data_IF_347217719916
#
_entry.id   IF_347217719916
#
_cell.length_a   1.000
_cell.length_b   1.000
_cell.length_c   1.000
_cell.angle_alpha   90.00
_cell.angle_beta   90.00
_cell.angle_gamma   90.00
#
_symmetry.space_group_name_H-M   'P 1'
#
loop_
_entity.id
_entity.type
_entity.pdbx_description
1 polymer ?
#
# COMPACT_ATOMS: atom_id res chain seq x y z
N UNK A 1 -20.58 3.95 3.67
CA UNK A 1 -19.90 4.52 2.54
C UNK A 1 -19.02 3.90 1.42
N UNK A 2 -19.21 4.25 0.52
CA UNK A 2 -19.12 3.34 -0.59
C UNK A 2 -17.45 3.09 -1.00
N UNK A 3 -16.39 2.58 -0.77
CA UNK A 3 -14.86 2.89 -0.98
C UNK A 3 -14.68 3.65 -2.97
N UNK A 4 -14.16 4.37 -2.92
CA UNK A 4 -13.86 5.02 -4.24
C UNK A 4 -12.13 4.99 -4.37
N UNK A 5 -11.82 5.14 -5.49
CA UNK A 5 -10.71 5.97 -6.33
C UNK A 5 -10.59 7.42 -5.76
N UNK A 6 -9.69 8.12 -5.06
CA UNK A 6 -9.77 9.48 -5.21
C UNK A 6 -9.28 10.55 -5.79
N UNK A 7 -8.14 9.82 -6.98
CA UNK A 7 -8.12 10.78 -8.22
C UNK A 7 -7.17 9.84 -9.36
N UNK A 8 -6.50 10.06 -10.38
CA UNK A 8 -6.35 10.11 -11.42
C UNK A 8 -6.77 9.66 -12.05
N UNK A 9 -6.65 8.50 -13.44
CA UNK A 9 -7.72 8.11 -14.41
C UNK A 9 -9.15 7.45 -13.79
N UNK A 10 -8.96 6.57 -13.00
CA UNK A 10 -9.95 6.19 -12.64
C UNK A 10 -10.87 6.68 -11.29
N UNK A 11 -10.80 8.09 -10.75
CA UNK A 11 -11.22 8.84 -10.14
C UNK A 11 -12.72 8.98 -10.08
N UNK A 12 -13.58 8.42 -8.58
CA UNK A 12 -14.79 8.56 -8.86
C UNK A 12 -14.93 6.64 -8.51
N UNK A 13 -14.07 5.90 -9.21
CA UNK A 13 -14.93 4.51 -9.35
C UNK A 13 -14.76 3.85 -8.16
N UNK A 14 -15.66 2.91 -7.79
CA UNK A 14 -16.10 2.38 -6.68
C UNK A 14 -15.25 1.30 -6.52
N UNK A 15 -14.66 0.90 -5.60
CA UNK A 15 -14.41 -0.46 -5.51
C UNK A 15 -15.32 -1.02 -4.68
N UNK A 16 -15.50 -2.95 -4.69
CA UNK A 16 -15.91 -3.70 -3.67
C UNK A 16 -15.38 -3.85 -2.58
N UNK A 17 -16.02 -3.60 -1.56
CA UNK A 17 -14.87 -4.19 -0.39
C UNK A 17 -15.69 -5.67 0.27
N UNK A 18 -14.60 -6.33 0.92
CA UNK A 18 -14.58 -7.78 2.08
C UNK A 18 -15.95 -7.28 2.57
N UNK A 19 -16.97 -8.56 2.62
CA UNK A 19 -17.72 -8.63 3.61
C UNK A 19 -17.26 -8.57 5.45
N UNK A 20 -18.36 -7.64 5.71
CA UNK A 20 -17.50 -7.22 7.55
C UNK A 20 -16.78 -6.08 7.34
N UNK A 21 -16.08 -5.47 6.53
CA UNK A 21 -14.96 -4.73 6.29
C UNK A 21 -15.74 -3.27 6.02
N UNK A 22 -15.56 -2.44 7.45
CA UNK A 22 -16.02 -0.96 7.56
C UNK A 22 -15.26 -0.13 7.11
N UNK A 23 -15.92 0.54 5.98
CA UNK A 23 -15.40 1.81 5.22
C UNK A 23 -15.53 3.18 6.21
N UNK A 24 -14.04 3.17 6.79
CA UNK A 24 -15.00 4.62 7.45
C UNK A 24 -14.34 5.84 7.04
N UNK A 25 -14.90 7.19 6.88
CA UNK A 25 -14.02 7.96 6.09
C UNK A 25 -13.37 8.92 6.30
N UNK A 26 -12.94 8.86 7.78
CA UNK A 26 -11.20 8.73 7.77
C UNK A 26 -9.91 7.55 7.20
N UNK A 27 -10.30 6.46 6.70
CA UNK A 27 -9.55 6.24 5.89
C UNK A 27 -9.55 6.49 4.79
N UNK A 28 -10.91 7.35 3.79
CA UNK A 28 -10.41 7.78 2.81
C UNK A 28 -9.06 9.19 2.55
N UNK A 29 -9.66 10.22 3.85
CA UNK A 29 -8.80 11.30 4.25
C UNK A 29 -7.11 10.85 4.34
N UNK A 30 -7.02 9.85 5.48
CA UNK A 30 -5.79 9.15 5.29
C UNK A 30 -4.60 8.16 4.25
N UNK A 31 -5.68 8.13 3.36
CA UNK A 31 -5.40 7.70 2.14
C UNK A 31 -4.98 8.62 0.88
N UNK A 32 -5.87 9.71 1.00
CA UNK A 32 -5.58 11.11 0.09
C UNK A 32 -4.44 11.59 0.84
N UNK A 33 -3.69 12.01 2.10
CA UNK A 33 -2.99 12.10 2.71
C UNK A 33 -1.26 11.84 1.91
N UNK A 34 -1.45 10.29 2.13
CA UNK A 34 -0.53 9.24 2.04
C UNK A 34 -0.32 10.01 0.40
N UNK A 35 -1.18 9.96 -0.43
CA UNK A 35 -1.31 10.11 -1.88
C UNK A 35 -0.16 11.54 -2.44
N UNK A 36 -1.17 12.37 -1.37
CA UNK A 36 -0.65 13.70 -1.57
C UNK A 36 0.59 14.47 -0.83
N UNK A 37 1.14 13.43 0.27
CA UNK A 37 2.91 13.18 0.59
C UNK A 37 3.64 12.95 -0.90
N UNK A 38 3.21 11.88 -0.81
CA UNK A 38 4.05 10.95 -2.33
C UNK A 38 4.18 11.76 -3.22
N UNK A 39 2.99 12.42 -3.55
CA UNK A 39 3.11 13.68 -4.94
C UNK A 39 4.11 14.86 -4.92
N UNK A 40 3.54 15.00 -3.60
CA UNK A 40 4.05 16.79 -3.52
C UNK A 40 5.71 16.80 -2.64
N UNK A 41 5.61 16.29 -1.70
CA UNK A 41 7.35 15.92 -0.78
C UNK A 41 8.57 15.80 -1.64
N UNK A 42 9.65 16.52 -1.09
CA UNK A 42 10.41 16.92 -1.95
C UNK A 42 11.34 15.28 -1.92
N UNK A 43 11.42 14.63 -0.85
CA UNK A 43 12.21 12.70 -0.74
C UNK A 43 11.33 11.97 -1.41
N UNK A 44 10.24 11.96 -2.21
CA UNK A 44 9.34 11.07 -2.75
C UNK A 44 9.30 11.05 -4.18
N UNK A 45 10.81 11.62 -4.68
CA UNK A 45 10.98 12.04 -6.45
C UNK A 45 9.73 11.81 -6.96
N UNK A 46 9.12 12.80 -7.43
CA UNK A 46 7.60 12.52 -8.28
C UNK A 46 7.11 11.21 -8.03
N UNK A 47 6.56 10.57 -7.12
CA UNK A 47 5.65 10.02 -5.90
C UNK A 47 5.64 8.54 -6.88
N UNK A 48 4.53 8.47 -7.31
CA UNK A 48 3.97 6.68 -7.61
C UNK A 48 4.23 7.15 -9.06
N UNK A 49 4.45 7.58 -9.88
CA UNK A 49 4.44 7.95 -11.38
C UNK A 49 5.26 7.47 -12.06
N UNK A 50 5.12 6.19 -13.38
CA UNK A 50 6.15 5.61 -13.67
C UNK A 50 6.86 4.44 -12.84
N UNK A 51 6.57 4.49 -11.69
CA UNK A 51 7.25 3.35 -10.50
C UNK A 51 6.73 2.40 -10.44
N UNK A 52 7.20 1.54 -10.14
CA UNK A 52 6.54 -0.47 -9.17
C UNK A 52 6.20 0.47 -7.82
N UNK A 53 4.41 -0.26 -7.68
CA UNK A 53 4.49 -0.23 -6.25
C UNK A 53 4.05 -1.70 -5.58
N UNK A 54 4.28 -1.63 -4.20
CA UNK A 54 3.46 -2.66 -3.64
C UNK A 54 2.52 -2.56 -2.76
N UNK A 55 1.46 -3.32 -3.21
CA UNK A 55 0.29 -3.34 -1.91
C UNK A 55 0.20 -4.20 -1.18
N UNK A 56 0.74 -3.74 0.04
CA UNK A 56 1.21 -5.16 1.39
C UNK A 56 0.17 -4.77 2.49
N UNK A 57 -0.73 -6.18 2.79
CA UNK A 57 -2.03 -6.30 3.52
C UNK A 57 -2.96 -5.62 2.25
N UNK A 58 -3.02 -5.96 1.22
CA UNK A 58 -4.09 -5.19 -0.03
C UNK A 58 -5.49 -5.09 0.31
N UNK A 59 -6.25 -5.94 1.03
CA UNK A 59 -7.21 -6.53 1.24
C UNK A 59 -7.88 -5.84 -0.21
N UNK A 60 -8.92 -4.63 0.10
CA UNK A 60 -9.71 -4.76 -1.69
C UNK A 60 -8.62 -4.11 -2.67
N UNK A 61 -7.69 -3.75 -2.63
CA UNK A 61 -6.48 -3.11 -3.24
C UNK A 61 -6.99 -1.74 -3.54
N UNK A 62 -7.33 -1.13 -2.92
CA UNK A 62 -7.24 0.52 -2.39
C UNK A 62 -6.22 1.20 -2.79
N UNK A 63 -5.17 0.86 -1.67
CA UNK A 63 -4.25 1.36 -2.32
C UNK A 63 -2.97 1.26 -3.45
N UNK A 64 -3.03 -0.13 -3.97
CA UNK A 64 -2.23 -0.31 -5.15
C UNK A 64 -3.11 0.21 -6.24
N UNK A 65 -4.30 -0.06 -6.50
CA UNK A 65 -5.35 0.62 -7.78
C UNK A 65 -5.40 1.97 -7.41
N UNK A 66 -5.60 2.58 -6.08
CA UNK A 66 -5.13 4.45 -6.63
C UNK A 66 -3.63 5.01 -7.40
N UNK A 67 -3.14 3.99 -6.42
CA UNK A 67 -1.48 4.24 -6.87
C UNK A 67 -1.57 4.26 -8.80
N UNK A 68 -1.80 3.44 -9.39
CA UNK A 68 -2.37 2.79 -11.01
C UNK A 68 -3.12 3.89 -11.73
N UNK A 69 -4.02 4.33 -10.93
CA UNK A 69 -5.03 5.52 -11.52
C UNK A 69 -4.09 6.49 -11.14
N UNK A 70 -2.99 6.96 -10.12
CA UNK A 70 -2.32 8.43 -10.31
C UNK A 70 -0.86 7.52 -11.21
N UNK A 71 -0.85 6.93 -12.14
CA UNK A 71 -0.07 6.27 -12.87
C UNK A 71 1.32 5.88 -12.66
N UNK A 72 0.87 5.23 -11.37
CA UNK A 72 1.64 3.79 -11.40
C UNK A 72 2.61 2.82 -12.56
N UNK A 73 3.69 2.30 -12.99
CA UNK A 73 3.73 1.38 -14.20
C UNK A 73 2.96 -0.09 -13.90
N UNK A 74 3.47 -0.21 -12.29
CA UNK A 74 2.84 -1.49 -12.17
C UNK A 74 2.51 -1.45 -10.64
N UNK A 75 1.46 -2.65 -10.09
CA UNK A 75 0.82 -2.59 -8.88
C UNK A 75 1.49 -4.52 -8.59
N UNK A 76 2.24 -4.86 -7.40
CA UNK A 76 2.12 -5.55 -6.88
C UNK A 76 1.32 -5.85 -5.38
N UNK A 77 0.42 -6.90 -5.17
CA UNK A 77 -0.81 -7.26 -4.21
C UNK A 77 -0.25 -8.30 -3.55
N UNK A 78 0.10 -8.02 -2.44
CA UNK A 78 -0.12 -9.31 -1.33
C UNK A 78 -0.84 -9.16 -0.45
N UNK A 79 -1.87 -10.74 -0.55
CA UNK A 79 -2.94 -10.73 0.54
C UNK A 79 -3.42 -12.32 0.95
N UNK A 80 -3.43 -12.45 1.98
CA UNK A 80 -3.51 -14.09 2.66
C UNK A 80 -4.67 -14.40 2.46
N UNK A 81 -6.06 -14.00 2.75
CA UNK A 81 -7.07 -14.23 2.41
C UNK A 81 -8.12 -14.11 1.35
N UNK A 82 -8.47 -15.62 1.14
CA UNK A 82 -9.09 -16.09 -0.44
C UNK A 82 -9.91 -15.22 -0.73
N UNK A 83 -11.30 -15.00 0.22
CA UNK A 83 -12.23 -14.26 -0.04
C UNK A 83 -11.70 -12.82 -0.52
N UNK A 84 -10.98 -11.52 0.22
CA UNK A 84 -10.83 -11.10 -0.25
C UNK A 84 -9.96 -10.55 -1.62
N UNK A 85 -9.41 -11.56 -1.49
CA UNK A 85 -8.07 -12.21 -2.92
C UNK A 85 -9.21 -12.26 -3.97
N UNK A 86 -10.45 -12.64 -3.82
CA UNK A 86 -11.75 -12.79 -5.18
C UNK A 86 -12.21 -11.15 -5.05
N UNK A 87 -12.66 -10.53 -4.15
CA UNK A 87 -12.76 -9.02 -4.21
C UNK A 87 -11.76 -8.15 -5.01
N UNK A 88 -10.60 -8.33 -4.35
CA UNK A 88 -9.30 -8.16 -5.29
C UNK A 88 -9.20 -8.29 -6.80
N UNK A 89 -9.29 -9.43 -7.27
CA UNK A 89 -9.57 -9.53 -8.53
C UNK A 89 -10.34 -9.01 -8.94
N UNK A 90 -11.93 -8.88 -8.78
CA UNK A 90 -13.01 -8.52 -9.31
C UNK A 90 -12.69 -6.57 -9.18
N UNK A 91 -12.04 -6.16 -8.80
CA UNK A 91 -11.56 -4.69 -8.58
C UNK A 91 -10.96 -4.34 -9.44
N UNK A 92 -9.72 -5.20 -9.59
CA UNK A 92 -8.41 -5.10 -10.80
C UNK A 92 -9.19 -5.28 -11.92
N UNK A 93 -10.10 -6.29 -12.08
CA UNK A 93 -10.85 -6.28 -13.22
C UNK A 93 -11.79 -5.22 -14.36
N UNK A 94 -12.41 -4.77 -12.76
CA UNK A 94 -13.14 -3.63 -13.09
C UNK A 94 -12.63 -2.24 -13.22
N UNK A 95 -11.02 -2.12 -12.95
CA UNK A 95 -10.18 -0.70 -13.52
C UNK A 95 -9.27 -1.16 -14.54
N UNK A 96 -9.89 -2.34 -15.59
CA UNK A 96 -9.27 -2.72 -16.26
C UNK A 96 -7.35 -2.99 -16.38
N UNK A 97 -6.96 -3.68 -15.01
CA UNK A 97 -5.83 -3.23 -14.62
C UNK A 97 -5.05 -4.11 -14.57
N UNK A 98 -5.54 -5.38 -15.27
CA UNK A 98 -5.06 -6.76 -15.02
C UNK A 98 -3.38 -6.98 -15.77
N UNK A 99 -3.37 -5.93 -16.62
CA UNK A 99 -1.66 -6.42 -17.19
C UNK A 99 -1.24 -5.25 -16.38
N UNK A 100 -1.41 -4.68 -15.74
CA UNK A 100 -0.27 -3.57 -14.59
C UNK A 100 -0.38 -4.32 -13.07
N UNK A 101 -1.48 -5.35 -12.94
CA UNK A 101 -0.96 -6.06 -11.68
C UNK A 101 -1.12 -7.41 -11.53
N UNK A 102 -0.08 -7.51 -10.06
CA UNK A 102 0.53 -8.88 -9.26
C UNK A 102 -0.20 -9.59 -8.70
N UNK A 103 -0.72 -10.40 -8.38
CA UNK A 103 -1.46 -10.96 -7.16
C UNK A 103 -0.46 -12.13 -6.38
N UNK A 104 -0.52 -12.06 -5.59
CA UNK A 104 0.37 -13.19 -4.52
C UNK A 104 -0.49 -13.36 -3.20
N UNK A 105 -1.04 -14.70 -3.78
CA UNK A 105 -1.66 -14.91 -2.08
C UNK A 105 -0.82 -15.59 -1.19
N UNK A 106 -0.26 -14.85 -0.30
CA UNK A 106 0.16 -15.06 0.64
C UNK A 106 0.50 -14.16 2.07
N UNK A 107 0.89 -14.83 3.19
CA UNK A 107 1.31 -14.15 4.28
C UNK A 107 2.23 -12.90 4.25
N UNK A 108 2.02 -11.58 3.94
CA UNK A 108 3.30 -10.56 4.11
C UNK A 108 4.16 -10.93 5.09
N UNK A 109 3.82 -11.49 6.29
CA UNK A 109 5.11 -11.62 6.69
C UNK A 109 5.83 -13.14 6.78
N UNK A 110 5.53 -13.94 5.39
CA UNK A 110 6.03 -14.99 5.22
C UNK A 110 6.05 -15.11 3.88
N UNK A 111 6.22 -14.07 2.93
CA UNK A 111 6.22 -14.03 1.22
C UNK A 111 7.05 -15.04 0.70
N UNK A 112 6.45 -15.28 -0.49
CA UNK A 112 7.90 -16.39 -1.33
C UNK A 112 8.56 -15.48 -1.61
N UNK A 113 9.70 -15.75 -3.00
CA UNK A 113 10.84 -15.03 -3.57
C UNK A 113 9.89 -14.01 -4.20
N UNK A 114 10.43 -12.72 -4.24
CA UNK A 114 9.70 -11.56 -5.30
C UNK A 114 9.61 -12.37 -6.74
N UNK A 115 8.65 -12.01 -7.34
CA UNK A 115 8.98 -11.75 -8.85
C UNK A 115 9.41 -10.58 -9.83
N UNK A 116 9.46 -9.67 -8.45
CA UNK A 116 10.28 -8.14 -9.37
C UNK A 116 10.09 -7.64 -7.92
N UNK A 117 11.21 -6.46 -7.91
CA UNK A 117 11.35 -5.60 -6.99
C UNK A 117 10.30 -4.57 -7.38
N UNK A 118 10.34 -3.78 -6.03
CA UNK A 118 9.48 -2.82 -6.19
C UNK A 118 9.83 -1.71 -5.38
N UNK A 119 9.31 -0.23 -5.96
CA UNK A 119 10.41 1.27 -6.04
C UNK A 119 9.31 2.21 -4.74
N UNK A 120 8.04 1.93 -4.43
CA UNK A 120 7.44 2.20 -3.47
C UNK A 120 6.56 0.86 -3.02
N UNK A 121 6.60 0.90 -1.52
CA UNK A 121 5.75 -0.15 -0.55
C UNK A 121 4.61 0.56 0.58
N UNK A 122 3.43 0.23 0.12
CA UNK A 122 2.21 0.54 0.79
C UNK A 122 2.24 -0.38 1.97
N UNK A 123 2.04 -0.53 3.08
CA UNK A 123 1.21 -0.83 3.90
C UNK A 123 0.82 -0.37 5.06
N UNK A 124 -0.90 -1.31 5.25
CA UNK A 124 -1.92 -0.78 6.05
C UNK A 124 -2.59 -2.00 6.60
N UNK A 125 -1.77 -2.44 7.56
CA UNK A 125 -1.69 -3.50 8.32
C UNK A 125 -3.07 -3.34 9.62
N UNK A 126 -3.76 -4.47 9.85
CA UNK A 126 -4.35 -4.11 11.51
C UNK A 126 -3.30 -3.84 12.59
N UNK A 127 -3.95 -2.78 13.30
CA UNK A 127 -3.14 -2.04 14.27
C UNK A 127 -3.20 -3.06 15.67
N UNK A 128 -2.25 -2.25 16.39
CA UNK A 128 -1.46 -2.98 17.62
C UNK A 128 -0.70 -4.25 17.56
N UNK A 129 -0.57 -4.95 16.54
CA UNK A 129 0.31 -6.16 16.23
C UNK A 129 1.71 -6.18 15.55
N UNK A 130 2.30 -4.68 15.60
CA UNK A 130 3.96 -4.34 15.22
C UNK A 130 3.75 -5.08 13.87
N UNK A 131 3.20 -5.50 12.73
CA UNK A 131 3.81 -5.66 11.87
C UNK A 131 4.66 -5.30 10.70
N UNK A 132 4.18 -3.95 10.62
CA UNK A 132 4.91 -2.97 9.59
C UNK A 132 6.78 -3.57 9.51
N UNK A 133 7.45 -3.55 10.87
CA UNK A 133 8.51 -3.73 10.42
C UNK A 133 8.52 -5.28 10.43
N UNK A 134 8.05 -6.05 10.98
CA UNK A 134 7.60 -7.17 10.25
C UNK A 134 7.95 -8.15 9.04
N UNK A 135 6.53 -7.10 8.27
CA UNK A 135 6.95 -7.67 6.81
C UNK A 135 7.56 -6.57 5.96
N UNK A 136 8.01 -5.70 6.42
CA UNK A 136 9.32 -4.96 5.96
C UNK A 136 10.90 -5.75 6.21
N UNK A 137 10.72 -6.38 6.98
CA UNK A 137 12.02 -7.56 7.18
C UNK A 137 11.70 -8.15 6.59
N UNK A 138 10.41 -9.40 5.69
CA UNK A 138 10.41 -10.69 5.33
C UNK A 138 10.45 -10.24 3.79
N UNK A 139 9.90 -9.01 3.23
CA UNK A 139 10.17 -8.46 2.03
C UNK A 139 11.27 -8.17 1.91
N UNK A 140 12.37 -7.72 2.73
CA UNK A 140 13.72 -7.39 2.12
C UNK A 140 14.35 -8.65 1.97
N UNK A 141 14.16 -9.88 3.06
CA UNK A 141 14.62 -10.88 2.97
C UNK A 141 14.50 -11.66 1.83
N UNK A 142 13.29 -11.53 1.05
CA UNK A 142 12.55 -12.35 -0.14
C UNK A 142 12.66 -11.45 -1.10
N UNK A 143 13.39 -10.16 -1.62
CA UNK A 143 13.81 -9.64 -2.53
C UNK A 143 12.92 -8.63 -2.98
N UNK A 144 11.93 -8.34 -2.23
CA UNK A 144 10.97 -8.00 -3.11
C UNK A 144 10.93 -5.87 -2.93
N UNK A 145 12.14 -5.66 -2.50
CA UNK A 145 12.80 -4.08 -1.92
C UNK A 145 13.40 -3.92 -3.34
N UNK A 146 13.21 -2.89 -3.78
CA UNK A 146 14.48 -1.76 -4.47
C UNK A 146 15.19 -1.39 -3.46
N UNK A 147 16.79 -1.28 -3.83
CA UNK A 147 17.37 -0.47 -2.75
C UNK A 147 17.35 0.66 -2.50
N UNK A 148 16.40 1.35 -3.05
CA UNK A 148 16.18 2.85 -2.57
C UNK A 148 14.71 2.89 -2.35
N UNK A 149 13.70 1.59 -2.21
CA UNK A 149 12.41 1.50 -2.27
C UNK A 149 12.11 2.55 -1.00
N UNK A 150 10.92 3.68 -1.07
CA UNK A 150 10.72 4.60 -0.15
C UNK A 150 9.51 3.37 0.42
N UNK A 151 9.18 3.26 1.78
CA UNK A 151 8.48 2.89 2.56
C UNK A 151 7.29 3.59 3.20
N UNK A 152 5.76 3.69 2.60
CA UNK A 152 4.52 4.52 3.48
C UNK A 152 3.85 3.27 3.98
N UNK A 153 3.61 3.65 5.46
CA UNK A 153 3.48 3.22 6.11
C UNK A 153 1.96 3.87 6.94
N UNK A 154 0.59 2.80 6.96
CA UNK A 154 -0.21 3.54 7.97
C UNK A 154 -0.08 3.22 9.41
N UNK A 155 -0.01 3.53 10.56
CA UNK A 155 0.42 2.74 11.70
C UNK A 155 -0.97 3.13 12.96
N UNK A 156 -1.32 2.57 13.79
CA UNK A 156 -2.09 3.10 15.15
C UNK A 156 -1.26 4.13 15.83
N UNK A 157 -1.91 4.75 16.64
CA UNK A 157 -1.44 5.58 17.78
C UNK A 157 -0.53 5.48 18.21
N UNK A 158 -0.79 4.64 19.17
CA UNK A 158 -0.09 3.96 19.81
C UNK A 158 0.90 2.37 19.29
N UNK A 159 1.02 2.35 18.11
CA UNK A 159 1.63 1.31 17.62
C UNK A 159 3.74 1.78 17.52
N UNK A 160 4.76 1.17 17.74
CA UNK A 160 5.46 1.65 17.33
C UNK A 160 6.69 2.17 16.63
N UNK A 161 7.28 3.49 16.92
CA UNK A 161 7.37 3.73 15.63
C UNK A 161 8.89 2.63 14.92
N UNK A 162 8.94 2.52 13.71
CA UNK A 162 10.55 1.84 13.47
C UNK A 162 11.36 2.43 13.81
N UNK A 163 12.60 1.79 14.02
CA UNK A 163 14.31 2.20 14.61
C UNK A 163 14.72 2.15 13.50
N UNK A 164 13.83 3.27 12.85
CA UNK A 164 14.88 3.75 11.41
C UNK A 164 14.86 5.57 11.08
N UNK A 165 15.69 6.61 10.53
CA UNK A 165 15.49 7.77 10.27
C UNK A 165 13.81 7.74 9.41
N UNK A 166 13.16 8.62 9.60
CA UNK A 166 11.88 8.74 9.07
C UNK A 166 11.90 10.25 8.01
N UNK A 167 11.66 9.93 7.34
CA UNK A 167 11.34 11.19 6.00
C UNK A 167 10.33 11.86 6.48
N UNK A 168 9.45 11.59 6.73
CA UNK A 168 8.28 12.33 7.59
C UNK A 168 6.80 11.69 8.35
N UNK A 169 6.62 11.94 9.30
CA UNK A 169 5.07 11.36 10.27
C UNK A 169 4.09 12.32 9.93
N UNK A 170 2.65 11.78 9.90
CA UNK A 170 1.94 12.94 10.43
C UNK A 170 0.60 11.90 10.46
N UNK A 171 -0.03 12.98 11.65
CA UNK A 171 -1.02 12.08 12.45
C UNK A 171 -2.29 12.90 11.81
N UNK A 172 -3.22 11.71 11.60
CA UNK A 172 -4.36 11.90 11.25
C UNK A 172 -5.84 10.79 11.98
N UNK A 173 -5.65 11.57 12.99
CA UNK A 173 -6.91 10.85 14.13
C UNK A 173 -6.46 9.73 15.09
N UNK A 174 -6.46 8.44 14.43
CA UNK A 174 -6.20 7.48 15.37
C UNK A 174 -5.08 7.08 14.30
N UNK A 175 -4.64 7.07 13.54
CA UNK A 175 -3.84 6.69 12.38
C UNK A 175 -2.39 7.50 12.24
N UNK A 176 -1.48 6.81 11.87
CA UNK A 176 0.02 7.97 12.09
C UNK A 176 0.56 7.14 10.51
N UNK A 177 0.66 8.50 9.35
CA UNK A 177 1.20 8.03 8.48
C UNK A 177 2.92 8.22 8.62
N UNK A 178 3.98 7.06 8.25
CA UNK A 178 5.17 7.11 8.51
C UNK A 178 5.63 6.80 7.05
N UNK A 179 6.78 7.63 6.49
CA UNK A 179 7.34 7.59 5.34
C UNK A 179 9.22 7.07 5.82
N UNK A 180 9.98 6.36 4.72
CA UNK A 180 10.99 6.23 5.23
C UNK A 180 11.44 5.31 4.27
N UNK A 181 13.18 5.36 4.22
CA UNK A 181 13.63 4.47 2.91
C UNK A 181 14.01 3.13 3.31
N UNK A 182 13.98 2.33 3.04
CA UNK A 182 14.68 0.97 2.82
C UNK A 182 15.75 0.42 3.76
N UNK A 183 15.67 0.23 4.85
CA UNK A 183 17.11 0.29 6.12
C UNK A 183 18.06 -0.46 5.66
N UNK A 184 18.03 -1.51 4.59
CA UNK A 184 19.08 -2.59 3.89
C UNK A 184 19.13 -2.00 2.81
N UNK A 185 20.51 -0.82 2.34
CA UNK A 185 21.01 -0.33 1.35
C UNK A 185 22.15 -1.49 1.13
#
# INVERSE_FOLDING_TARGET
MALRLIAGAWRGRVLETPAGAITRPSAARVRQALFDMLAHAPWAMGGVVDRPVLDVFAGSGALGLEALSRGAAQAGFIEQDRAVLAVLQRNIAACRATAQSRLTAANALAPPQAPARFAIILLDPPYGQNLVPQAVTALHRTGWLAPDALIAAELGRDDPLPDHELLAERSHGPARLIFYLNPNR
#
